data_IF_703869637660
#
_entry.id   IF_703869637660
#
_cell.length_a   1.000
_cell.length_b   1.000
_cell.length_c   1.000
_cell.angle_alpha   90.00
_cell.angle_beta   90.00
_cell.angle_gamma   90.00
#
_symmetry.space_group_name_H-M   'P 1'
#
loop_
_entity.id
_entity.type
_entity.pdbx_description
1 polymer ?
#
# COMPACT_ATOMS: atom_id res chain seq x y z
N UNK A 1 -10.01 6.73 -15.59
CA UNK A 1 -8.87 6.62 -16.45
C UNK A 1 -7.22 7.31 -15.47
N UNK A 2 -6.59 6.90 -16.55
CA UNK A 2 -5.09 6.88 -15.88
C UNK A 2 -5.31 8.88 -16.01
N UNK A 3 -4.97 9.64 -14.73
CA UNK A 3 -4.54 11.20 -14.30
C UNK A 3 -3.59 11.67 -15.81
N UNK A 4 -4.36 12.34 -16.77
CA UNK A 4 -3.20 13.21 -17.63
C UNK A 4 -1.65 13.88 -16.85
N UNK A 5 -0.43 13.64 -17.28
CA UNK A 5 0.26 14.41 -16.58
C UNK A 5 1.08 14.17 -15.26
N UNK A 6 0.18 12.85 -14.84
CA UNK A 6 0.99 12.20 -13.64
C UNK A 6 0.88 10.76 -13.71
N UNK A 7 0.22 9.89 -14.97
CA UNK A 7 -0.11 8.73 -14.70
C UNK A 7 1.24 7.98 -16.16
N UNK A 8 1.56 9.02 -16.60
CA UNK A 8 2.56 8.93 -17.89
C UNK A 8 4.23 9.63 -17.44
N UNK A 9 4.05 9.76 -16.10
CA UNK A 9 5.52 9.60 -15.21
C UNK A 9 6.30 8.81 -14.84
N UNK A 10 7.14 8.20 -15.27
CA UNK A 10 8.16 7.10 -14.84
C UNK A 10 7.80 6.70 -13.07
N UNK A 11 7.44 6.11 -12.62
CA UNK A 11 6.95 5.79 -11.23
C UNK A 11 8.17 4.81 -10.42
N UNK A 12 8.81 4.94 -9.37
CA UNK A 12 9.18 3.88 -8.62
C UNK A 12 9.08 2.78 -8.63
N UNK A 13 9.34 1.87 -9.42
CA UNK A 13 9.05 0.39 -9.38
C UNK A 13 8.32 0.02 -7.74
N UNK A 14 7.14 -0.80 -8.07
CA UNK A 14 6.89 -0.77 -6.75
C UNK A 14 7.25 -2.42 -6.57
N UNK A 15 8.06 -2.86 -5.45
CA UNK A 15 8.81 -3.85 -5.36
C UNK A 15 7.83 -4.88 -4.06
N UNK A 16 7.02 -4.03 -3.21
CA UNK A 16 6.22 -4.97 -2.74
C UNK A 16 5.50 -4.46 -1.99
N UNK A 17 5.01 -5.21 -0.22
CA UNK A 17 3.73 -4.52 0.43
C UNK A 17 4.12 -5.02 1.86
N UNK A 18 4.14 -4.09 2.41
CA UNK A 18 4.37 -4.12 3.75
C UNK A 18 2.85 -4.23 4.79
N UNK A 19 2.49 -5.11 5.66
CA UNK A 19 0.81 -5.30 6.19
C UNK A 19 1.37 -5.07 7.76
N UNK A 20 0.25 -4.74 8.30
CA UNK A 20 -0.16 -4.40 9.76
C UNK A 20 -0.50 -5.86 10.71
N UNK A 21 -1.00 -6.77 9.48
CA UNK A 21 -1.26 -7.91 10.08
C UNK A 21 -1.25 -8.68 9.19
N UNK A 22 -2.28 -10.37 9.95
CA UNK A 22 -1.97 -11.33 9.17
C UNK A 22 -3.45 -11.90 8.69
N UNK A 23 -4.07 -12.88 8.33
CA UNK A 23 -5.45 -13.66 8.01
C UNK A 23 -4.98 -14.43 9.10
N UNK A 24 -6.06 -15.10 9.75
CA UNK A 24 -6.21 -16.14 10.51
C UNK A 24 -7.29 -16.97 10.36
N UNK A 25 -7.25 -18.22 10.29
CA UNK A 25 -8.02 -19.02 9.74
C UNK A 25 -9.05 -19.52 10.71
N UNK A 26 -10.15 -18.90 11.00
CA UNK A 26 -11.21 -19.39 12.07
C UNK A 26 -11.87 -21.37 12.02
N UNK A 27 -12.56 -21.54 13.56
CA UNK A 27 -13.07 -22.97 13.53
C UNK A 27 -13.82 -23.65 12.10
N UNK A 28 -14.38 -22.33 11.85
CA UNK A 28 -15.47 -22.59 10.38
C UNK A 28 -14.72 -22.76 8.99
N UNK A 29 -13.23 -22.26 9.00
CA UNK A 29 -12.38 -22.75 7.98
C UNK A 29 -12.85 -20.89 6.82
N UNK A 30 -13.16 -19.85 7.73
CA UNK A 30 -13.20 -18.79 7.26
C UNK A 30 -11.68 -17.88 7.52
N UNK A 31 -11.69 -17.14 7.04
CA UNK A 31 -9.88 -16.29 7.06
C UNK A 31 -10.68 -14.87 6.67
N UNK A 32 -10.05 -14.43 8.16
CA UNK A 32 -10.36 -13.26 8.65
C UNK A 32 -8.95 -12.55 8.85
N UNK A 33 -8.95 -10.92 8.67
CA UNK A 33 -8.05 -10.64 8.98
C UNK A 33 -7.63 -10.06 10.66
N UNK A 34 -6.55 -10.17 11.20
CA UNK A 34 -5.99 -9.98 12.83
C UNK A 34 -4.84 -8.99 12.99
N UNK A 35 -4.57 -7.99 13.19
CA UNK A 35 -3.86 -7.32 13.42
C UNK A 35 -2.37 -8.17 14.30
N UNK A 36 -1.23 -7.64 13.84
CA UNK A 36 -0.45 -7.40 14.36
C UNK A 36 0.49 -6.85 15.60
N UNK A 37 1.09 -6.78 16.47
CA UNK A 37 2.46 -5.88 17.25
C UNK A 37 3.70 -5.15 16.13
N UNK A 38 3.66 -5.73 15.01
CA UNK A 38 4.70 -5.69 13.99
C UNK A 38 4.70 -5.92 12.58
N UNK A 39 5.10 -5.46 11.99
CA UNK A 39 5.37 -5.17 10.20
C UNK A 39 6.03 -6.30 10.29
N UNK A 40 4.55 -7.12 8.79
CA UNK A 40 4.60 -7.95 7.94
C UNK A 40 5.39 -7.57 6.71
N UNK A 41 6.71 -8.19 6.80
CA UNK A 41 7.66 -7.21 5.85
C UNK A 41 7.86 -8.53 4.60
N UNK A 42 8.10 -7.96 3.21
CA UNK A 42 8.84 -8.82 2.02
C UNK A 42 10.26 -8.96 2.98
N UNK A 43 10.54 -10.49 2.38
CA UNK A 43 12.07 -11.02 2.24
C UNK A 43 13.12 -10.22 2.50
N UNK A 44 13.15 -8.89 1.51
CA UNK A 44 14.26 -8.38 1.38
C UNK A 44 14.46 -7.07 2.83
N UNK A 45 13.00 -6.29 3.35
CA UNK A 45 13.42 -5.97 4.55
C UNK A 45 13.11 -6.60 5.67
N UNK A 46 12.89 -7.92 5.77
CA UNK A 46 13.40 -8.64 6.77
C UNK A 46 14.56 -9.16 7.22
N UNK A 47 15.54 -9.20 6.17
CA UNK A 47 16.96 -9.04 5.85
C UNK A 47 18.23 -8.21 6.19
N UNK A 48 17.42 -6.88 6.52
CA UNK A 48 17.73 -5.75 6.67
C UNK A 48 17.25 -5.69 8.54
N UNK A 49 15.56 -5.88 9.13
CA UNK A 49 15.25 -5.31 9.81
C UNK A 49 14.92 -6.86 11.04
N UNK A 50 15.03 -7.89 10.41
CA UNK A 50 14.45 -9.02 11.14
C UNK A 50 13.24 -9.47 10.67
N UNK A 51 12.69 -10.63 11.59
CA UNK A 51 11.58 -11.39 11.08
C UNK A 51 10.08 -10.80 11.46
N UNK A 52 10.00 -9.72 12.77
CA UNK A 52 9.33 -9.39 13.02
C UNK A 52 9.85 -7.46 13.68
N UNK A 53 9.80 -6.79 12.78
CA UNK A 53 10.19 -5.70 13.02
C UNK A 53 8.92 -4.56 13.53
N UNK A 54 9.37 -3.66 14.50
CA UNK A 54 8.05 -2.93 15.43
C UNK A 54 8.02 -1.80 15.22
N UNK A 55 9.44 -0.92 14.27
CA UNK A 55 9.59 0.09 13.85
C UNK A 55 10.34 0.07 12.30
N UNK A 56 10.33 0.52 11.64
CA UNK A 56 10.87 0.72 10.28
C UNK A 56 11.57 1.94 9.83
N UNK A 57 12.92 2.11 9.29
CA UNK A 57 13.20 3.60 9.09
C UNK A 57 12.81 3.63 7.41
N UNK A 58 12.25 4.65 7.09
CA UNK A 58 11.69 4.81 5.86
C UNK A 58 12.27 6.53 5.04
N UNK A 59 12.97 6.45 3.77
CA UNK A 59 13.67 7.45 3.15
C UNK A 59 12.79 7.77 2.11
N UNK A 60 12.10 8.86 1.68
CA UNK A 60 11.44 9.16 0.09
C UNK A 60 12.73 9.49 -0.34
N UNK A 61 12.83 9.21 -1.78
CA UNK A 61 14.03 8.95 -2.81
C UNK A 61 13.65 10.55 -3.75
N UNK A 62 12.90 11.39 -3.09
CA UNK A 62 12.73 12.33 -3.83
C UNK A 62 11.83 13.46 -2.99
N UNK A 63 12.17 14.61 -3.13
CA UNK A 63 11.81 16.05 -2.25
C UNK A 63 9.90 16.10 -2.99
N UNK A 64 9.78 16.02 -3.91
CA UNK A 64 9.09 15.79 -5.08
C UNK A 64 7.85 14.98 -4.38
N UNK A 65 6.95 15.35 -3.68
CA UNK A 65 5.94 13.86 -3.01
C UNK A 65 4.78 13.61 -4.48
N UNK A 66 4.66 14.12 -5.69
CA UNK A 66 3.87 13.85 -6.62
C UNK A 66 4.45 12.12 -7.61
N UNK A 67 6.03 12.63 -6.85
CA UNK A 67 6.87 10.98 -7.42
C UNK A 67 6.20 9.50 -6.31
N UNK A 68 5.78 10.01 -5.54
CA UNK A 68 5.96 9.00 -4.44
C UNK A 68 4.66 8.80 -3.94
N UNK A 69 3.66 9.81 -4.42
CA UNK A 69 2.43 9.83 -3.77
C UNK A 69 1.40 9.17 -4.77
N UNK A 70 0.49 8.73 -4.93
CA UNK A 70 -0.23 8.35 -5.93
C UNK A 70 -1.86 8.93 -5.96
N UNK A 71 -1.68 9.89 -6.96
CA UNK A 71 -2.49 10.69 -7.38
C UNK A 71 -3.46 10.45 -8.10
N UNK A 72 -4.47 9.71 -7.41
CA UNK A 72 -6.32 9.25 -8.36
C UNK A 72 -7.30 10.17 -7.74
N UNK A 73 -7.60 10.63 -7.90
CA UNK A 73 -9.54 11.04 -7.40
C UNK A 73 -9.70 9.32 -7.35
N UNK A 74 -9.94 8.80 -5.89
CA UNK A 74 -10.74 7.70 -5.94
C UNK A 74 -12.36 8.29 -5.07
N UNK A 75 -13.33 7.61 -6.06
CA UNK A 75 -14.69 7.41 -4.94
C UNK A 75 -14.65 6.32 -4.53
N UNK A 76 -14.44 6.13 -3.28
CA UNK A 76 -15.03 4.71 -2.19
C UNK A 76 -16.60 4.60 -2.09
N UNK A 77 -17.48 3.63 -2.21
CA UNK A 77 -18.46 3.29 -1.44
C UNK A 77 -18.60 3.78 -0.05
N UNK A 78 -19.86 3.29 0.86
CA UNK A 78 -20.15 3.18 2.25
C UNK A 78 -19.61 1.74 2.71
N UNK A 79 -19.34 0.79 1.70
CA UNK A 79 -18.82 -0.20 1.62
C UNK A 79 -17.45 -0.54 1.86
N UNK A 80 -16.53 0.94 1.61
CA UNK A 80 -15.13 0.43 1.59
C UNK A 80 -14.76 0.24 -0.05
N UNK A 81 -15.91 0.08 -0.87
CA UNK A 81 -15.61 -0.62 -2.36
C UNK A 81 -14.89 0.12 -3.51
N UNK A 82 -13.67 0.49 -4.08
CA UNK A 82 -13.88 1.31 -5.13
C UNK A 82 -15.14 1.26 -6.26
N UNK A 83 -15.71 2.86 -5.94
CA UNK A 83 -16.87 2.73 -7.65
C UNK A 83 -16.16 3.24 -8.36
N UNK A 84 -15.34 4.18 -8.39
CA UNK A 84 -14.58 5.33 -9.69
C UNK A 84 -13.31 5.45 -9.57
N UNK A 85 -12.48 6.00 -10.69
CA UNK A 85 -11.25 6.44 -10.75
C UNK A 85 -11.46 7.96 -11.81
N UNK A 86 -11.49 9.07 -11.14
CA UNK A 86 -11.44 10.50 -11.75
C UNK A 86 -9.77 10.81 -11.95
N UNK A 87 -9.64 11.11 -13.17
CA UNK A 87 -8.49 12.03 -13.97
C UNK A 87 -8.64 13.67 -13.44
N UNK A 88 -9.68 13.92 -13.12
CA UNK A 88 -10.10 15.45 -12.53
C UNK A 88 -10.19 16.56 -13.45
N UNK A 89 -10.64 15.90 -15.05
CA UNK A 89 -11.08 16.97 -16.05
C UNK A 89 -12.49 16.46 -16.20
N UNK A 90 -13.51 17.29 -17.09
CA UNK A 90 -14.39 16.85 -16.94
C UNK A 90 -14.76 16.27 -18.37
#
# INVERSE_FOLDING_TARGET
MAIKGVSEVVRLPRQGKIRLGIKKEGDTGATYPTPTDYFVCPDEVKKVFGDKPKELKIMFPTEDESQWATQHLKCYSAARGLICRGDGET
#
